data_IF_190831593616
#
_entry.id   IF_190831593616
#
_cell.length_a   1.000
_cell.length_b   1.000
_cell.length_c   1.000
_cell.angle_alpha   90.00
_cell.angle_beta   90.00
_cell.angle_gamma   90.00
#
_symmetry.space_group_name_H-M   'P 1'
#
loop_
_entity.id
_entity.type
_entity.pdbx_description
1 polymer ?
#
# COMPACT_ATOMS: atom_id res chain seq x y z
N UNK A 1 -7.66 -22.00 52.71
CA UNK A 1 -7.26 -23.12 51.78
C UNK A 1 -7.07 -22.24 50.31
N UNK A 2 -6.82 -20.89 49.75
CA UNK A 2 -7.29 -20.31 49.06
C UNK A 2 -5.46 -19.86 48.40
N UNK A 3 -4.88 -19.81 48.92
CA UNK A 3 -3.18 -19.26 48.94
C UNK A 3 -2.46 -20.92 48.19
N UNK A 4 -2.93 -21.90 48.44
CA UNK A 4 -1.87 -23.17 47.48
C UNK A 4 -2.68 -23.29 46.11
N UNK A 5 -4.31 -22.93 45.91
CA UNK A 5 -4.71 -22.86 44.90
C UNK A 5 -4.03 -21.88 44.12
N UNK A 6 -3.60 -20.29 44.38
CA UNK A 6 -2.84 -19.34 43.60
C UNK A 6 -1.48 -19.85 43.26
N UNK A 7 -0.57 -20.53 44.41
CA UNK A 7 0.51 -20.63 44.13
C UNK A 7 0.88 -21.80 43.15
N UNK A 8 -0.31 -23.22 42.76
CA UNK A 8 -0.27 -23.73 41.79
C UNK A 8 -0.33 -23.37 40.25
N UNK A 9 -1.44 -22.50 40.43
CA UNK A 9 -1.61 -21.20 39.58
C UNK A 9 -0.63 -20.62 38.55
N UNK A 10 0.15 -20.19 39.38
CA UNK A 10 1.72 -19.14 39.01
C UNK A 10 2.51 -20.38 38.52
N UNK A 11 2.45 -21.01 39.33
CA UNK A 11 3.70 -22.46 38.80
C UNK A 11 3.36 -23.08 37.37
N UNK A 12 1.96 -22.94 37.29
CA UNK A 12 1.94 -23.69 36.00
C UNK A 12 1.84 -22.89 35.16
N UNK A 13 1.18 -21.50 34.91
CA UNK A 13 2.13 -20.58 33.87
C UNK A 13 3.74 -20.17 34.15
N UNK A 14 4.05 -19.92 34.93
CA UNK A 14 5.85 -20.32 34.53
C UNK A 14 5.98 -21.43 34.07
N UNK A 15 5.71 -22.53 33.86
CA UNK A 15 5.87 -23.58 33.29
C UNK A 15 5.60 -23.73 31.88
N UNK A 16 4.21 -23.41 31.93
CA UNK A 16 3.85 -23.20 30.33
C UNK A 16 4.82 -21.67 29.64
N UNK A 17 5.34 -21.06 30.45
CA UNK A 17 6.22 -20.37 29.85
C UNK A 17 7.32 -20.10 30.13
N UNK A 18 7.72 -21.10 30.68
CA UNK A 18 9.21 -21.72 30.14
C UNK A 18 9.46 -22.70 29.71
N UNK A 19 8.56 -23.34 29.40
CA UNK A 19 8.65 -24.47 27.89
C UNK A 19 8.49 -24.17 26.42
N UNK A 20 8.47 -22.68 26.52
CA UNK A 20 9.01 -22.28 25.06
C UNK A 20 9.86 -22.33 24.45
N UNK A 21 11.07 -22.74 25.43
CA UNK A 21 12.55 -22.90 24.84
C UNK A 21 12.47 -24.14 24.03
N UNK A 22 11.84 -23.85 23.07
CA UNK A 22 12.31 -24.72 21.71
C UNK A 22 13.66 -24.48 21.60
N UNK A 23 14.33 -25.67 21.86
CA UNK A 23 15.88 -25.69 21.37
C UNK A 23 15.93 -25.06 19.69
N UNK A 24 16.46 -24.01 19.68
CA UNK A 24 16.87 -23.09 18.33
C UNK A 24 18.06 -23.53 18.06
N UNK A 25 18.23 -24.85 17.26
CA UNK A 25 19.53 -24.75 16.76
C UNK A 25 20.11 -23.74 15.82
N UNK A 26 21.55 -23.25 16.82
CA UNK A 26 22.12 -22.13 16.20
C UNK A 26 23.18 -22.95 15.10
N UNK A 27 22.47 -22.45 13.85
CA UNK A 27 23.59 -22.97 12.77
C UNK A 27 24.73 -21.28 12.25
N UNK A 28 26.04 -21.44 12.52
CA UNK A 28 27.16 -20.72 12.02
C UNK A 28 26.36 -20.18 11.16
N UNK A 29 26.13 -18.78 10.72
CA UNK A 29 26.27 -18.53 9.23
C UNK A 29 27.50 -17.79 8.71
N UNK A 30 27.73 -18.04 7.66
CA UNK A 30 29.42 -17.71 7.03
C UNK A 30 29.60 -16.94 7.32
N UNK A 31 30.49 -15.91 7.25
CA UNK A 31 31.20 -14.49 7.29
C UNK A 31 31.10 -13.76 5.83
N UNK A 32 31.15 -14.28 4.72
CA UNK A 32 31.47 -14.30 3.32
C UNK A 32 29.78 -14.10 2.94
N UNK A 33 28.57 -13.82 4.36
CA UNK A 33 27.26 -14.03 3.49
C UNK A 33 26.68 -12.76 4.01
N UNK A 34 27.83 -11.52 4.57
CA UNK A 34 27.29 -10.41 5.36
C UNK A 34 27.77 -9.39 4.83
N UNK A 35 26.41 -8.12 4.28
CA UNK A 35 27.36 -7.22 4.50
C UNK A 35 26.82 -5.65 5.06
N UNK A 36 27.36 -4.66 5.10
CA UNK A 36 27.71 -3.77 6.27
C UNK A 36 26.49 -2.41 5.68
N UNK A 37 25.31 -2.10 6.45
CA UNK A 37 24.61 -1.29 5.84
C UNK A 37 24.86 0.03 6.79
N UNK A 38 25.37 0.96 6.29
CA UNK A 38 25.53 2.28 6.90
C UNK A 38 24.36 3.15 6.96
N UNK A 39 23.50 3.36 7.58
CA UNK A 39 21.72 3.57 7.24
C UNK A 39 22.40 5.21 8.12
N UNK A 40 23.07 5.69 8.84
CA UNK A 40 22.89 6.63 9.64
C UNK A 40 23.65 7.84 9.15
N UNK A 41 24.68 7.60 8.41
CA UNK A 41 25.81 9.21 7.73
C UNK A 41 25.13 10.01 6.72
N UNK A 42 24.60 8.78 5.70
CA UNK A 42 24.17 10.11 4.32
C UNK A 42 23.10 10.69 4.96
N UNK A 43 21.77 10.55 5.51
CA UNK A 43 20.43 11.30 5.78
C UNK A 43 21.08 12.80 6.41
N UNK A 44 21.70 12.32 7.96
CA UNK A 44 21.52 13.56 8.90
C UNK A 44 22.95 14.60 8.03
N UNK A 45 23.66 13.99 7.51
CA UNK A 45 24.59 15.45 6.87
C UNK A 45 24.41 16.31 6.02
N UNK A 46 23.64 14.83 5.04
CA UNK A 46 23.08 15.75 3.66
C UNK A 46 21.91 16.10 3.17
N UNK A 47 20.77 15.56 4.40
CA UNK A 47 19.52 16.30 4.32
C UNK A 47 18.13 15.48 3.01
N UNK A 48 18.80 14.80 2.05
CA UNK A 48 18.68 14.33 1.08
C UNK A 48 18.91 12.21 0.79
N UNK A 49 17.55 11.93 -0.09
CA UNK A 49 17.86 10.34 -0.35
C UNK A 49 18.80 10.38 -1.18
N UNK A 50 19.71 10.24 -2.02
CA UNK A 50 20.49 9.66 -3.31
C UNK A 50 20.27 8.87 -3.97
N UNK A 51 19.19 8.80 -5.54
CA UNK A 51 19.42 8.42 -6.59
C UNK A 51 20.44 8.61 -7.39
N UNK A 52 20.94 7.02 -7.78
CA UNK A 52 21.98 7.66 -9.08
C UNK A 52 20.73 6.96 -10.10
N UNK A 53 20.73 7.42 -11.08
CA UNK A 53 19.76 6.80 -12.36
C UNK A 53 20.95 6.81 -13.57
N UNK A 54 20.57 5.17 -13.99
CA UNK A 54 21.53 5.25 -15.22
C UNK A 54 20.99 4.75 -16.76
N UNK A 55 19.35 4.90 -16.34
CA UNK A 55 18.35 4.51 -17.29
C UNK A 55 18.32 5.10 -18.47
N UNK A 56 18.03 4.36 -19.54
CA UNK A 56 17.40 4.94 -20.79
C UNK A 56 16.15 6.16 -20.27
N UNK A 57 15.34 5.79 -19.48
CA UNK A 57 13.95 6.43 -19.45
C UNK A 57 14.06 7.46 -18.17
N UNK A 58 14.70 8.47 -18.35
CA UNK A 58 15.03 9.43 -16.95
C UNK A 58 13.66 9.91 -16.74
N UNK A 59 13.14 10.02 -17.25
CA UNK A 59 11.80 10.98 -17.26
C UNK A 59 11.09 10.18 -16.57
N UNK A 60 10.69 8.93 -16.49
CA UNK A 60 9.72 7.96 -15.49
C UNK A 60 10.00 8.17 -14.15
N UNK A 61 11.64 8.16 -14.15
CA UNK A 61 12.53 8.05 -12.94
C UNK A 61 12.19 9.21 -11.86
N UNK A 62 12.11 10.44 -12.73
CA UNK A 62 11.64 11.60 -12.56
C UNK A 62 10.47 12.40 -12.03
N UNK A 63 9.68 11.72 -13.29
CA UNK A 63 8.21 11.26 -12.46
C UNK A 63 7.76 10.80 -11.14
N UNK A 64 8.18 9.45 -10.73
CA UNK A 64 8.32 8.93 -9.90
C UNK A 64 8.89 9.38 -8.53
N UNK A 65 10.20 9.77 -8.87
CA UNK A 65 10.81 10.81 -7.87
C UNK A 65 9.67 12.17 -7.24
N UNK A 66 9.25 12.89 -7.94
CA UNK A 66 8.44 13.70 -8.13
C UNK A 66 7.28 13.67 -7.23
N UNK A 67 6.02 12.43 -7.62
CA UNK A 67 5.30 12.16 -6.75
C UNK A 67 5.91 11.72 -5.03
N UNK A 68 6.55 11.17 -4.94
CA UNK A 68 7.21 10.63 -3.80
C UNK A 68 6.74 11.74 -3.09
N UNK A 69 8.34 13.01 -3.60
CA UNK A 69 8.29 14.23 -2.74
C UNK A 69 7.22 14.81 -3.00
N UNK A 70 6.37 14.80 -3.79
CA UNK A 70 5.08 15.84 -3.49
C UNK A 70 4.02 15.17 -2.55
N UNK A 71 4.35 13.89 -2.44
CA UNK A 71 2.89 13.50 -1.30
C UNK A 71 3.71 13.26 -0.15
N UNK A 72 5.04 13.32 0.30
CA UNK A 72 5.13 13.08 1.66
C UNK A 72 6.27 14.20 1.98
N UNK A 73 7.07 14.01 2.78
CA UNK A 73 8.49 15.28 3.19
C UNK A 73 9.96 14.19 2.77
N UNK A 74 9.65 13.25 1.91
CA UNK A 74 11.00 12.79 1.32
C UNK A 74 11.95 14.05 0.72
N UNK A 75 12.74 13.79 0.10
CA UNK A 75 13.94 14.73 0.09
C UNK A 75 15.04 14.15 -1.32
N UNK A 76 13.76 12.71 -2.02
CA UNK A 76 14.72 12.12 -3.16
C UNK A 76 15.15 12.70 -4.03
N UNK A 77 17.09 13.07 -4.24
CA UNK A 77 17.12 13.70 -5.76
C UNK A 77 18.34 12.56 -6.32
N UNK A 78 18.29 12.80 -7.65
CA UNK A 78 19.27 12.57 -8.37
C UNK A 78 20.61 13.04 -7.93
N UNK A 79 21.24 12.19 -8.39
CA UNK A 79 23.23 12.07 -8.13
C UNK A 79 23.80 12.00 -8.93
N UNK A 80 25.09 12.62 -8.67
CA UNK A 80 25.86 11.60 -9.37
C UNK A 80 26.98 11.33 -8.82
N UNK A 81 27.04 11.69 -7.45
CA UNK A 81 28.31 10.83 -6.56
C UNK A 81 27.39 9.41 -5.99
N UNK A 82 28.05 8.36 -6.66
CA UNK A 82 27.44 7.05 -6.51
C UNK A 82 27.82 6.71 -4.71
N UNK A 83 28.54 7.18 -4.29
CA UNK A 83 29.29 7.28 -3.09
C UNK A 83 28.72 7.20 -1.84
N UNK A 84 27.79 8.79 -2.21
CA UNK A 84 26.46 9.40 -1.52
C UNK A 84 25.20 8.79 -1.50
N UNK A 85 24.70 7.72 -3.07
CA UNK A 85 23.50 7.47 -3.40
C UNK A 85 23.05 6.21 -1.83
N UNK A 86 21.93 6.04 -2.02
CA UNK A 86 21.13 5.73 -1.30
C UNK A 86 20.31 3.94 -2.34
N UNK A 87 19.96 4.83 -3.57
CA UNK A 87 19.62 3.71 -4.88
C UNK A 87 20.30 4.00 -5.79
N UNK A 88 20.03 3.24 -6.63
CA UNK A 88 20.91 3.15 -7.95
C UNK A 88 19.92 2.58 -8.91
N UNK A 89 19.16 2.77 -9.83
CA UNK A 89 18.07 2.28 -10.91
C UNK A 89 18.97 2.40 -12.19
N UNK A 90 18.79 1.13 -12.57
CA UNK A 90 19.41 0.99 -14.24
C UNK A 90 18.35 0.11 -14.83
N UNK A 91 18.75 -0.51 -16.04
CA UNK A 91 18.03 -0.89 -16.89
C UNK A 91 18.68 -2.33 -16.77
N UNK A 92 17.10 -3.22 -16.89
CA UNK A 92 17.02 -4.78 -17.06
C UNK A 92 15.96 -5.19 -17.60
N UNK A 93 16.10 -6.65 -17.94
CA UNK A 93 15.31 -7.27 -18.17
C UNK A 93 13.87 -7.66 -17.79
N UNK A 94 13.45 -6.68 -16.46
CA UNK A 94 12.97 -7.33 -15.29
C UNK A 94 12.40 -6.37 -14.48
N UNK A 95 11.62 -5.43 -14.25
CA UNK A 95 11.20 -4.58 -12.77
C UNK A 95 11.20 -5.42 -11.86
N UNK A 96 12.21 -5.10 -10.70
CA UNK A 96 11.95 -5.47 -9.63
C UNK A 96 13.11 -4.78 -8.65
N UNK A 97 13.17 -4.97 -7.24
CA UNK A 97 13.77 -4.28 -6.38
C UNK A 97 14.77 -5.37 -5.91
N UNK A 98 16.19 -5.26 -5.22
CA UNK A 98 17.59 -5.75 -5.19
C UNK A 98 17.97 -4.86 -4.03
N UNK A 99 18.60 -5.82 -3.16
CA UNK A 99 19.88 -5.10 -2.72
C UNK A 99 21.38 -5.57 -3.11
N UNK A 100 22.46 -4.75 -3.38
CA UNK A 100 23.39 -5.41 -4.10
C UNK A 100 24.54 -4.29 -3.40
N UNK A 101 25.77 -4.94 -3.31
CA UNK A 101 26.57 -4.41 -2.44
C UNK A 101 27.98 -4.69 -2.94
N UNK A 102 28.75 -3.29 -3.09
CA UNK A 102 30.03 -2.72 -3.76
C UNK A 102 30.79 -2.20 -2.85
N UNK A 103 32.21 -2.65 -2.98
CA UNK A 103 32.88 -1.70 -2.14
C UNK A 103 32.63 -1.46 -0.46
N UNK A 104 31.73 -3.05 -0.17
CA UNK A 104 31.40 -3.18 1.25
C UNK A 104 30.50 -2.11 1.58
N UNK A 105 29.70 -1.16 0.90
CA UNK A 105 28.24 -0.05 1.08
C UNK A 105 27.76 -1.28 -0.04
N UNK A 106 26.74 -1.39 0.81
CA UNK A 106 25.14 -1.87 0.01
C UNK A 106 24.08 -0.72 -0.36
N UNK A 107 23.37 -1.09 -1.53
CA UNK A 107 22.29 -0.26 -2.05
C UNK A 107 21.02 -0.71 -2.40
N UNK A 108 19.85 -0.12 -2.46
CA UNK A 108 18.96 -0.56 -3.14
C UNK A 108 18.79 -0.48 -4.51
N UNK A 109 18.85 -1.49 -5.31
CA UNK A 109 18.93 -1.34 -6.44
C UNK A 109 17.16 -1.93 -7.37
N UNK A 110 17.64 -0.88 -8.18
CA UNK A 110 16.18 -0.71 -9.20
C UNK A 110 15.98 -1.43 -10.24
N UNK A 111 15.97 -2.42 -10.88
CA UNK A 111 16.06 -3.01 -12.23
C UNK A 111 14.83 -2.56 -12.62
N UNK A 112 15.07 -1.35 -13.79
CA UNK A 112 13.91 -0.84 -15.08
C UNK A 112 13.98 -1.58 -15.93
N UNK A 113 12.70 -2.09 -16.63
CA UNK A 113 12.00 -2.10 -17.75
C UNK A 113 10.88 -1.49 -18.15
N UNK A 114 10.36 -1.56 -19.64
CA UNK A 114 9.04 -0.99 -19.63
C UNK A 114 7.73 -1.38 -18.58
N UNK A 115 8.16 -2.67 -17.99
CA UNK A 115 6.87 -2.59 -17.48
C UNK A 115 6.86 -2.02 -15.93
N UNK A 116 8.28 -1.53 -15.47
CA UNK A 116 8.33 -0.91 -14.18
C UNK A 116 7.18 0.66 -14.33
N UNK A 117 6.47 1.32 -15.76
CA UNK A 117 5.95 2.33 -15.88
C UNK A 117 4.19 1.66 -15.57
N UNK A 118 3.68 0.83 -16.37
CA UNK A 118 2.76 -0.25 -15.99
C UNK A 118 2.44 -0.05 -14.35
N UNK A 119 1.23 0.42 -14.53
CA UNK A 119 0.67 0.99 -13.11
C UNK A 119 0.98 1.60 -11.98
N UNK A 120 2.07 2.62 -12.38
CA UNK A 120 3.63 3.31 -11.37
C UNK A 120 3.96 1.91 -10.34
N UNK A 121 4.18 1.00 -11.03
CA UNK A 121 5.42 -0.35 -10.35
C UNK A 121 6.35 0.40 -9.61
N UNK A 122 7.33 1.40 -10.36
CA UNK A 122 8.66 2.16 -10.16
C UNK A 122 7.99 2.66 -9.08
N UNK A 123 6.76 4.08 -8.91
CA UNK A 123 6.80 4.41 -7.51
C UNK A 123 6.42 3.75 -6.56
N UNK A 124 5.91 2.45 -6.65
CA UNK A 124 6.07 1.43 -5.59
C UNK A 124 7.11 0.63 -5.20
N UNK A 125 7.86 0.55 -6.34
CA UNK A 125 9.20 0.21 -5.51
C UNK A 125 10.21 1.38 -4.96
N UNK A 126 9.83 2.39 -5.39
CA UNK A 126 10.57 3.37 -4.65
C UNK A 126 9.97 4.21 -3.35
N UNK A 127 8.86 3.53 -3.39
CA UNK A 127 8.36 3.94 -2.23
C UNK A 127 8.73 2.80 -0.56
N UNK A 128 8.61 1.35 -0.92
CA UNK A 128 9.16 0.39 -0.51
C UNK A 128 10.55 0.76 -0.11
N UNK A 129 11.56 0.80 -1.01
CA UNK A 129 13.11 1.33 -0.35
C UNK A 129 13.06 2.52 0.45
N UNK A 130 11.95 3.61 0.53
CA UNK A 130 12.11 5.03 1.73
C UNK A 130 11.17 4.11 2.74
N UNK A 131 10.17 3.22 3.10
CA UNK A 131 9.71 2.94 3.87
C UNK A 131 10.84 2.09 4.44
N UNK A 132 11.72 0.94 3.74
CA UNK A 132 12.48 0.14 4.42
C UNK A 132 13.85 0.90 5.37
N UNK A 133 14.00 1.91 4.28
CA UNK A 133 15.26 2.64 4.88
C UNK A 133 14.75 3.88 6.26
N UNK A 134 13.61 3.99 6.20
CA UNK A 134 12.93 4.98 7.57
C UNK A 134 13.15 3.62 8.81
N UNK A 135 12.16 2.16 8.22
CA UNK A 135 12.48 1.49 9.73
C UNK A 135 13.73 0.71 9.90
N UNK A 136 14.45 0.70 9.05
CA UNK A 136 16.02 0.85 9.19
C UNK A 136 16.93 1.89 10.34
N UNK A 137 16.13 3.18 9.85
CA UNK A 137 17.04 4.29 11.04
C UNK A 137 16.06 3.71 12.39
N UNK A 138 14.67 3.94 12.39
CA UNK A 138 13.94 4.04 13.21
C UNK A 138 14.71 2.99 14.21
N UNK A 139 14.37 1.97 13.85
CA UNK A 139 15.53 0.79 14.37
C UNK A 139 16.65 1.06 15.37
N UNK A 140 17.71 1.78 14.31
CA UNK A 140 18.93 1.81 15.06
C UNK A 140 18.78 3.11 15.98
N UNK A 141 18.02 4.12 15.85
CA UNK A 141 17.99 4.62 17.43
C UNK A 141 17.53 4.27 18.32
N UNK A 142 16.55 3.26 18.34
CA UNK A 142 16.02 2.83 19.48
C UNK A 142 17.10 2.06 20.07
N UNK A 143 17.79 1.45 19.28
CA UNK A 143 19.07 0.45 19.75
C UNK A 143 19.96 1.59 20.77
N UNK A 144 20.31 2.31 19.64
CA UNK A 144 21.31 3.59 20.30
C UNK A 144 20.99 3.95 21.66
N UNK A 145 19.70 4.51 21.81
CA UNK A 145 18.65 4.98 22.90
C UNK A 145 18.80 3.79 23.97
N UNK A 146 19.02 2.89 24.39
CA UNK A 146 19.11 1.63 25.01
C UNK A 146 20.68 1.28 25.71
N UNK A 147 21.45 2.43 25.54
CA UNK A 147 22.66 2.34 25.80
C UNK A 147 23.96 0.76 25.43
N UNK A 148 22.79 0.37 24.72
CA UNK A 148 24.03 -0.85 23.95
C UNK A 148 24.99 -0.43 22.94
N UNK A 149 26.16 -1.11 23.55
CA UNK A 149 27.34 -0.40 22.91
C UNK A 149 27.07 -0.94 21.37
N UNK A 150 26.71 -0.67 20.42
CA UNK A 150 26.17 -0.90 19.18
C UNK A 150 27.34 0.02 17.76
N UNK A 151 27.62 -1.67 17.11
CA UNK A 151 28.20 -1.32 15.59
C UNK A 151 27.44 -0.71 14.88
N UNK A 152 27.99 0.54 14.33
CA UNK A 152 26.78 1.57 13.70
C UNK A 152 26.55 0.36 12.25
N UNK A 153 26.95 -0.83 12.10
CA UNK A 153 26.77 -1.76 11.16
C UNK A 153 25.50 -2.78 11.41
N UNK A 154 24.31 -2.43 10.20
CA UNK A 154 22.98 -3.64 9.89
C UNK A 154 23.93 -4.59 9.25
N UNK A 155 24.06 -5.60 9.44
CA UNK A 155 24.30 -6.69 9.14
C UNK A 155 23.28 -7.39 7.76
N UNK A 156 23.29 -6.96 6.68
CA UNK A 156 22.20 -7.70 5.86
C UNK A 156 23.08 -9.46 5.39
N UNK A 157 22.10 -10.44 5.30
CA UNK A 157 22.59 -11.87 5.01
C UNK A 157 21.97 -11.86 3.35
N UNK A 158 23.44 -12.04 2.53
CA UNK A 158 23.04 -12.88 1.70
C UNK A 158 22.07 -14.21 1.54
N UNK A 159 21.27 -13.83 0.75
CA UNK A 159 20.02 -15.43 0.61
C UNK A 159 20.66 -15.67 -1.13
N UNK A 160 20.94 -15.26 -1.83
CA UNK A 160 21.49 -15.61 -3.32
C UNK A 160 22.81 -14.93 -3.64
N UNK A 161 23.17 -15.08 -4.69
CA UNK A 161 24.48 -14.19 -5.09
C UNK A 161 23.93 -13.18 -5.49
N UNK A 162 22.86 -12.30 -5.71
CA UNK A 162 22.60 -11.48 -5.51
C UNK A 162 21.50 -10.55 -4.73
N UNK A 163 20.96 -11.44 -3.83
CA UNK A 163 20.06 -10.68 -2.94
C UNK A 163 20.70 -10.77 -1.30
N UNK A 164 20.06 -9.59 -0.53
CA UNK A 164 20.50 -9.48 0.78
C UNK A 164 19.23 -9.01 2.19
N UNK A 165 19.28 -9.66 2.53
CA UNK A 165 18.32 -9.76 3.92
C UNK A 165 18.38 -8.86 5.16
N UNK A 166 17.72 -8.02 5.91
CA UNK A 166 17.81 -7.12 7.24
C UNK A 166 18.29 -8.16 8.15
N UNK A 167 19.66 -8.46 9.01
CA UNK A 167 19.59 -9.02 10.67
C UNK A 167 19.08 -8.01 11.64
N UNK A 168 18.36 -8.10 12.52
CA UNK A 168 18.05 -7.69 13.51
C UNK A 168 19.10 -8.25 14.65
N UNK A 169 19.78 -7.29 15.34
CA UNK A 169 20.43 -7.13 16.71
C UNK A 169 21.64 -8.45 16.41
N UNK A 170 22.86 -8.46 17.03
CA UNK A 170 24.21 -8.83 17.68
C UNK A 170 23.64 -9.32 19.27
N UNK A 171 23.77 -10.31 19.46
CA UNK A 171 24.18 -11.50 20.65
C UNK A 171 23.77 -12.62 20.69
N UNK A 172 22.35 -13.31 20.27
CA UNK A 172 22.45 -14.76 19.77
C UNK A 172 21.27 -14.14 19.31
N UNK A 173 21.32 -15.70 17.80
CA UNK A 173 20.75 -15.43 16.44
C UNK A 173 19.63 -15.43 16.22
N UNK A 174 19.14 -14.36 15.63
CA UNK A 174 17.48 -13.49 15.14
C UNK A 174 17.27 -14.64 14.17
N UNK A 175 16.11 -15.52 14.12
CA UNK A 175 15.72 -16.26 13.12
C UNK A 175 14.42 -15.35 12.43
N UNK A 176 15.40 -14.39 10.87
CA UNK A 176 14.52 -14.44 10.06
C UNK A 176 13.71 -14.96 9.36
N UNK A 177 12.49 -14.56 9.65
CA UNK A 177 11.80 -15.79 8.26
C UNK A 177 11.16 -14.70 7.33
N UNK A 178 12.25 -15.48 6.43
CA UNK A 178 11.93 -14.90 4.70
C UNK A 178 10.21 -15.81 4.28
N UNK A 179 9.13 -15.09 5.53
CA UNK A 179 8.20 -15.65 4.55
C UNK A 179 8.25 -13.78 3.85
N UNK A 180 8.25 -13.34 2.39
CA UNK A 180 8.26 -12.76 1.62
C UNK A 180 7.94 -11.22 2.68
N UNK A 181 9.04 -9.94 2.51
CA UNK A 181 9.38 -8.91 2.98
C UNK A 181 8.01 -8.13 2.69
N UNK A 182 7.29 -8.13 3.42
CA UNK A 182 5.99 -7.34 3.04
C UNK A 182 6.34 -6.43 3.27
N UNK A 183 6.76 -6.02 2.09
CA UNK A 183 7.12 -4.43 1.65
C UNK A 183 6.21 -3.36 1.71
N UNK A 184 4.67 -3.92 1.15
CA UNK A 184 3.39 -3.19 2.09
C UNK A 184 3.03 -3.65 3.21
N UNK A 185 2.95 -2.85 4.41
CA UNK A 185 1.67 -3.50 5.33
C UNK A 185 0.69 -3.92 4.61
N UNK A 186 0.02 -5.30 5.56
CA UNK A 186 -1.38 -5.55 4.82
C UNK A 186 -1.30 -6.51 3.66
N UNK A 187 -0.75 -7.32 3.34
CA UNK A 187 -1.20 -8.49 2.56
C UNK A 187 -3.09 -8.78 3.45
N UNK A 188 -4.06 -8.62 3.19
CA UNK A 188 -5.17 -8.45 3.48
C UNK A 188 -4.90 -9.67 2.01
N UNK A 189 -5.21 -11.21 2.93
CA UNK A 189 -6.13 -11.87 1.82
C UNK A 189 -7.19 -11.21 1.43
N UNK A 190 -7.29 -10.62 -0.54
CA UNK A 190 -8.52 -10.12 -0.09
C UNK A 190 -9.53 -11.45 -0.89
N UNK A 191 -10.30 -12.05 0.02
CA UNK A 191 -10.70 -13.62 -0.23
C UNK A 191 -11.95 -13.50 -1.40
N UNK A 192 -12.11 -12.51 -2.04
CA UNK A 192 -12.62 -11.62 -3.35
C UNK A 192 -11.90 -11.86 -4.73
N UNK A 193 -10.87 -11.07 -4.00
CA UNK A 193 -9.35 -11.89 -5.59
C UNK A 193 -9.06 -12.97 -5.84
N UNK A 194 -8.93 -13.85 -4.69
CA UNK A 194 -8.45 -15.23 -4.53
C UNK A 194 -10.23 -15.99 -5.30
N UNK A 195 -11.00 -15.66 -4.92
CA UNK A 195 -12.25 -16.23 -5.57
C UNK A 195 -12.11 -15.67 -6.96
N UNK A 196 -12.19 -14.73 -7.32
CA UNK A 196 -12.21 -13.70 -9.03
C UNK A 196 -11.19 -14.78 -9.44
N UNK A 197 -10.07 -14.85 -9.15
CA UNK A 197 -9.07 -15.26 -10.39
C UNK A 197 -8.69 -16.89 -10.14
N UNK A 198 -9.35 -17.44 -9.61
CA UNK A 198 -9.45 -19.16 -9.43
C UNK A 198 -10.74 -19.64 -10.99
N UNK A 199 -11.79 -18.77 -10.56
CA UNK A 199 -12.91 -19.25 -11.28
C UNK A 199 -12.86 -18.84 -13.10
N UNK A 200 -12.20 -17.62 -13.24
CA UNK A 200 -12.15 -17.14 -15.10
C UNK A 200 -11.14 -16.96 -14.94
N UNK A 201 -10.61 -16.10 -16.18
CA UNK A 201 -9.72 -16.12 -16.96
C UNK A 201 -9.70 -14.21 -16.81
N UNK A 202 -10.48 -14.03 -15.71
CA UNK A 202 -10.74 -12.35 -15.07
C UNK A 202 -9.45 -12.62 -13.81
N UNK A 203 -8.61 -11.39 -14.33
CA UNK A 203 -7.90 -11.03 -12.68
C UNK A 203 -7.87 -10.03 -11.61
N UNK A 204 -7.73 -9.97 -10.30
CA UNK A 204 -7.90 -8.77 -9.62
C UNK A 204 -6.69 -8.35 -9.10
N UNK A 205 -6.68 -6.77 -9.66
CA UNK A 205 -5.17 -6.03 -9.61
C UNK A 205 -5.04 -5.28 -8.47
N UNK A 206 -5.83 -5.04 -7.64
CA UNK A 206 -5.74 -4.30 -6.21
C UNK A 206 -4.39 -3.98 -5.62
N UNK A 207 -3.65 -5.12 -5.28
CA UNK A 207 -3.02 -5.82 -4.52
C UNK A 207 -1.54 -5.18 -5.32
N UNK A 208 -2.09 -4.94 -6.62
CA UNK A 208 -0.22 -4.80 -6.90
C UNK A 208 -0.24 -3.45 -7.63
N UNK A 209 -1.32 -2.44 -6.88
CA UNK A 209 -0.93 -1.18 -6.89
C UNK A 209 -0.75 -0.42 -5.90
N UNK A 210 0.26 0.68 -6.02
CA UNK A 210 0.04 1.65 -4.70
C UNK A 210 -1.25 1.98 -4.20
N UNK A 211 -1.51 1.83 -2.84
CA UNK A 211 -2.62 2.43 -2.32
C UNK A 211 -2.41 3.72 -1.98
N UNK A 212 -3.80 4.17 -1.60
CA UNK A 212 -3.68 5.48 -0.88
C UNK A 212 -3.30 5.63 0.61
N UNK A 213 -3.43 4.26 1.27
CA UNK A 213 -3.27 4.14 2.69
C UNK A 213 -1.56 3.53 2.29
N UNK A 214 -0.97 3.16 1.56
CA UNK A 214 0.62 3.17 1.32
C UNK A 214 1.11 4.66 1.52
N UNK A 215 0.93 5.63 0.47
CA UNK A 215 1.48 6.93 0.65
C UNK A 215 0.65 7.99 1.76
N UNK A 216 -0.53 7.87 2.74
CA UNK A 216 -0.59 8.04 4.25
C UNK A 216 0.46 7.59 5.54
N UNK A 217 0.42 5.92 5.18
CA UNK A 217 1.20 5.61 6.04
C UNK A 217 2.49 6.12 5.84
N UNK A 218 3.42 5.97 4.33
CA UNK A 218 4.58 7.05 4.58
C UNK A 218 5.09 8.14 5.12
N UNK A 219 3.78 9.21 4.57
CA UNK A 219 3.49 10.50 5.28
C UNK A 219 3.15 10.56 6.66
N UNK A 220 3.01 9.85 7.10
CA UNK A 220 2.80 9.60 8.91
C UNK A 220 3.93 9.38 9.39
N UNK A 221 4.69 8.61 8.80
CA UNK A 221 6.26 8.40 9.37
C UNK A 221 7.36 8.89 9.18
N UNK A 222 7.17 9.65 8.02
CA UNK A 222 8.10 10.78 7.35
C UNK A 222 7.73 12.35 8.45
N UNK A 223 6.56 12.85 7.84
CA UNK A 223 6.38 14.10 8.41
C UNK A 223 5.21 14.79 9.40
N UNK A 224 5.25 13.46 10.68
CA UNK A 224 4.40 13.35 11.38
C UNK A 224 4.92 14.67 12.60
N UNK A 225 5.42 15.89 12.45
CA UNK A 225 5.82 16.57 12.56
C UNK A 225 6.10 18.33 12.21
N UNK A 226 5.52 18.30 10.78
CA UNK A 226 6.04 19.14 9.62
C UNK A 226 5.11 19.92 9.84
N UNK A 227 3.94 20.13 9.86
CA UNK A 227 2.63 20.92 10.66
C UNK A 227 2.21 21.18 11.59
N UNK A 228 3.15 20.99 12.58
CA UNK A 228 2.49 20.99 14.15
C UNK A 228 3.45 22.59 14.51
N UNK A 229 4.11 23.36 13.80
CA UNK A 229 4.76 24.31 14.21
C UNK A 229 4.12 25.48 13.23
N UNK A 230 3.01 25.15 12.05
CA UNK A 230 2.83 25.74 11.14
C UNK A 230 1.64 26.84 11.59
N UNK A 231 1.75 28.30 10.85
CA UNK A 231 0.90 29.21 11.53
C UNK A 231 -0.50 29.04 10.93
N UNK A 232 -0.83 28.26 10.47
CA UNK A 232 -2.01 27.95 9.64
C UNK A 232 -3.51 26.78 10.57
N UNK A 233 -4.27 27.13 10.69
CA UNK A 233 -5.56 26.94 11.59
C UNK A 233 -5.44 24.81 11.38
N UNK A 234 -5.43 24.10 11.99
CA UNK A 234 -5.19 22.88 11.84
C UNK A 234 -6.68 22.15 10.86
N UNK A 235 -6.30 22.09 9.92
CA UNK A 235 -7.37 21.17 9.32
C UNK A 235 -7.48 20.11 9.30
N UNK A 236 -8.90 19.85 9.61
CA UNK A 236 -9.04 17.98 9.75
C UNK A 236 -9.23 17.84 8.46
N UNK A 237 -9.10 16.35 7.53
CA UNK A 237 -9.40 15.97 6.79
C UNK A 237 -10.47 14.90 6.89
N UNK A 238 -11.69 14.84 5.53
CA UNK A 238 -12.22 13.71 5.59
C UNK A 238 -12.14 12.68 5.07
N UNK A 239 -13.26 11.58 4.93
CA UNK A 239 -12.87 10.23 4.25
C UNK A 239 -11.45 9.81 4.05
N UNK A 240 -10.75 9.91 5.20
CA UNK A 240 -9.80 9.15 5.53
C UNK A 240 -8.22 9.72 4.78
N UNK A 241 -8.69 10.75 4.10
CA UNK A 241 -7.65 11.87 3.65
C UNK A 241 -6.74 12.44 4.83
N UNK A 242 -5.56 12.71 4.67
CA UNK A 242 -4.56 13.21 5.42
C UNK A 242 -3.71 14.62 4.71
N UNK A 243 -3.24 15.17 6.19
CA UNK A 243 -2.83 16.48 5.66
C UNK A 243 -1.86 16.75 4.89
N UNK A 244 -1.63 17.63 3.17
CA UNK A 244 -0.63 17.68 2.59
C UNK A 244 0.50 18.51 3.40
N UNK A 245 1.32 17.61 3.87
CA UNK A 245 2.70 18.43 4.65
C UNK A 245 3.27 19.54 3.41
N UNK A 246 3.13 19.64 2.17
CA UNK A 246 3.78 20.91 1.67
C UNK A 246 3.07 22.34 2.32
N UNK A 247 1.99 22.39 1.97
CA UNK A 247 1.03 23.67 2.32
C UNK A 247 0.65 23.51 4.15
N UNK A 248 0.28 22.31 4.37
CA UNK A 248 -0.41 22.70 5.64
C UNK A 248 -1.84 23.05 6.00
N UNK A 249 -2.38 23.64 5.06
CA UNK A 249 -4.03 24.51 4.59
C UNK A 249 -4.76 22.83 4.02
N UNK A 250 -4.25 22.46 3.23
CA UNK A 250 -5.37 21.20 2.76
C UNK A 250 -5.11 20.30 2.77
N UNK A 251 -5.68 19.19 2.08
CA UNK A 251 -5.78 17.36 2.17
C UNK A 251 -5.13 17.12 0.77
N UNK A 252 -4.33 15.91 1.05
CA UNK A 252 -4.44 14.58 0.23
C UNK A 252 -5.77 13.80 0.01
N UNK A 253 -6.07 13.59 -0.83
CA UNK A 253 -7.87 13.25 -0.69
C UNK A 253 -7.08 11.76 -1.53
N UNK A 254 -7.89 10.42 -0.84
CA UNK A 254 -8.35 9.00 -1.56
C UNK A 254 -8.65 9.41 -3.15
N UNK A 255 -8.86 8.48 -4.19
CA UNK A 255 -9.45 8.32 -5.06
C UNK A 255 -10.81 8.93 -5.40
N UNK A 256 -11.60 8.40 -4.94
CA UNK A 256 -12.99 8.77 -5.15
C UNK A 256 -13.15 10.26 -4.97
N UNK A 257 -12.17 10.85 -3.95
CA UNK A 257 -12.39 12.28 -3.16
C UNK A 257 -11.96 13.67 -3.70
N UNK A 258 -12.46 14.79 -3.05
CA UNK A 258 -11.85 16.00 -3.55
C UNK A 258 -12.24 16.69 -2.48
N UNK A 259 -12.08 18.17 -3.18
CA UNK A 259 -11.91 19.34 -1.85
C UNK A 259 -10.97 19.68 -1.38
N UNK A 260 -10.92 20.99 -0.07
CA UNK A 260 -9.91 20.96 0.57
C UNK A 260 -9.67 20.05 1.68
N UNK A 261 -10.77 19.27 2.30
CA UNK A 261 -11.14 18.34 3.26
C UNK A 261 -11.04 17.11 2.73
N UNK A 262 -11.14 16.78 1.41
CA UNK A 262 -11.66 15.39 1.10
C UNK A 262 -13.09 15.03 0.87
N UNK A 263 -13.90 16.16 1.39
CA UNK A 263 -15.37 16.22 1.61
C UNK A 263 -16.68 15.60 0.14
N UNK A 264 -15.76 16.08 -0.78
CA UNK A 264 -16.31 15.91 -1.98
C UNK A 264 -16.24 14.66 -2.85
N UNK A 265 -17.42 14.18 -3.90
CA UNK A 265 -17.05 12.76 -4.60
C UNK A 265 -16.72 13.88 -5.58
N UNK A 266 -15.44 13.19 -6.49
CA UNK A 266 -15.36 13.19 -7.91
C UNK A 266 -16.25 13.37 -8.57
N UNK A 267 -15.96 14.48 -9.31
CA UNK A 267 -16.87 15.04 -10.58
C UNK A 267 -16.58 14.22 -11.53
N UNK A 268 -17.39 14.05 -12.69
CA UNK A 268 -17.32 13.21 -13.93
C UNK A 268 -17.02 13.99 -15.35
N UNK A 269 -16.14 14.19 -15.38
CA UNK A 269 -15.22 15.25 -16.30
C UNK A 269 -16.84 15.55 -17.59
N UNK A 270 -16.84 14.25 -17.96
CA UNK A 270 -18.29 14.56 -19.31
C UNK A 270 -19.92 13.80 -18.53
N UNK A 271 -20.48 14.18 -17.33
CA UNK A 271 -21.46 14.38 -16.84
C UNK A 271 -22.96 13.97 -17.55
N UNK A 272 -22.72 14.56 -18.79
CA UNK A 272 -23.73 14.06 -19.89
C UNK A 272 -23.62 12.88 -19.80
N UNK A 273 -22.71 12.17 -20.15
CA UNK A 273 -22.53 10.85 -20.67
C UNK A 273 -22.84 10.06 -19.19
N UNK A 274 -22.42 10.58 -17.89
CA UNK A 274 -22.39 9.88 -16.70
C UNK A 274 -24.01 9.90 -15.93
N UNK A 275 -25.00 9.14 -15.92
CA UNK A 275 -26.09 9.46 -15.09
C UNK A 275 -25.92 10.30 -14.12
N UNK A 276 -26.81 9.92 -13.41
CA UNK A 276 -26.70 10.24 -11.89
C UNK A 276 -25.57 9.96 -11.41
N UNK A 277 -24.83 10.35 -10.19
CA UNK A 277 -23.56 9.94 -9.58
C UNK A 277 -23.49 9.34 -8.36
N UNK A 278 -24.76 9.82 -8.01
CA UNK A 278 -25.70 9.11 -6.54
C UNK A 278 -26.77 8.49 -6.83
N UNK A 279 -26.67 7.32 -5.91
CA UNK A 279 -27.82 5.75 -6.05
C UNK A 279 -28.28 5.43 -4.79
N UNK A 280 -29.28 5.26 -4.62
CA UNK A 280 -29.93 5.23 -4.00
C UNK A 280 -30.71 3.48 -3.65
N UNK A 281 -30.21 2.75 -3.39
CA UNK A 281 -30.73 1.56 -3.07
C UNK A 281 -31.72 1.07 -2.22
N UNK A 282 -32.86 0.45 -2.74
CA UNK A 282 -33.98 0.14 -2.29
C UNK A 282 -33.85 -1.36 -1.72
N UNK A 283 -34.71 -1.57 -0.58
CA UNK A 283 -34.52 -2.86 0.30
C UNK A 283 -35.15 -4.26 -1.04
N UNK A 284 -35.84 -4.48 -1.94
CA UNK A 284 -35.55 -5.30 -3.44
C UNK A 284 -34.65 -4.95 -4.16
N UNK A 285 -34.31 -6.09 -5.08
CA UNK A 285 -33.43 -5.56 -6.42
C UNK A 285 -33.46 -4.85 -7.72
N UNK A 286 -32.38 -4.43 -7.88
CA UNK A 286 -32.87 -3.34 -8.71
C UNK A 286 -31.56 -3.32 -9.77
N UNK A 287 -31.88 -2.58 -10.92
CA UNK A 287 -30.91 -2.90 -12.13
C UNK A 287 -30.90 -1.94 -12.64
N UNK A 288 -28.90 -1.50 -13.08
CA UNK A 288 -29.00 0.00 -13.62
C UNK A 288 -27.73 -0.62 -14.57
N UNK A 289 -28.00 0.07 -15.61
CA UNK A 289 -27.09 -0.12 -17.12
C UNK A 289 -25.70 1.60 -17.04
N UNK A 290 -24.58 0.39 -17.19
CA UNK A 290 -23.98 2.02 -16.88
C UNK A 290 -22.98 1.70 -18.12
N UNK A 291 -22.60 2.39 -18.56
CA UNK A 291 -21.31 2.64 -20.17
C UNK A 291 -19.89 3.10 -19.84
N UNK A 292 -19.01 3.34 -20.85
CA UNK A 292 -17.78 3.13 -20.54
C UNK A 292 -17.38 3.94 -21.59
N UNK A 293 -18.63 4.80 -22.36
CA UNK A 293 -18.32 6.17 -23.16
C UNK A 293 -17.44 7.20 -22.24
N UNK A 294 -17.16 7.40 -21.45
CA UNK A 294 -16.59 8.54 -20.45
C UNK A 294 -16.05 7.73 -19.27
N UNK A 295 -15.38 8.66 -19.09
CA UNK A 295 -14.69 9.05 -17.58
C UNK A 295 -16.16 8.98 -16.11
N UNK A 296 -16.39 8.08 -15.07
CA UNK A 296 -17.13 8.33 -14.57
C UNK A 296 -17.06 7.66 -13.19
N UNK A 297 -17.96 8.65 -12.44
CA UNK A 297 -17.64 7.99 -10.59
C UNK A 297 -19.16 8.38 -10.40
N UNK A 298 -19.31 7.44 -9.35
CA UNK A 298 -20.40 7.31 -9.12
C UNK A 298 -20.47 6.46 -7.42
N UNK A 299 -21.85 6.76 -6.75
CA UNK A 299 -21.76 6.22 -5.37
C UNK A 299 -23.34 5.45 -4.81
N UNK A 300 -23.01 4.66 -4.92
CA UNK A 300 -24.14 4.13 -4.18
C UNK A 300 -24.25 4.35 -2.52
N UNK A 301 -25.03 4.70 -2.00
CA UNK A 301 -25.10 5.57 -1.03
C UNK A 301 -26.72 4.71 -0.01
N UNK A 302 -26.71 3.54 0.96
CA UNK A 302 -27.61 3.34 1.55
C UNK A 302 -27.80 3.89 3.06
N UNK A 303 -29.03 3.48 3.67
CA UNK A 303 -29.42 4.21 4.85
C UNK A 303 -28.12 3.79 5.75
N UNK A 304 -28.07 4.51 6.71
CA UNK A 304 -27.37 3.99 7.93
C UNK A 304 -27.09 3.15 8.45
N UNK A 305 -26.24 2.11 9.14
CA UNK A 305 -26.89 0.62 9.78
C UNK A 305 -27.10 -0.34 8.22
N UNK A 306 -27.33 0.08 7.31
CA UNK A 306 -27.67 -0.84 6.22
C UNK A 306 -26.64 -1.28 5.01
N UNK A 307 -26.09 -1.71 4.78
CA UNK A 307 -25.39 -2.17 3.83
C UNK A 307 -25.68 -2.30 1.90
N UNK A 308 -24.48 -2.82 1.08
CA UNK A 308 -25.36 -2.68 -0.32
C UNK A 308 -24.89 -4.10 -0.77
N UNK A 309 -25.46 -5.36 -1.36
CA UNK A 309 -25.20 -6.21 -2.30
C UNK A 309 -25.29 -6.05 -3.38
N UNK A 310 -24.39 -5.68 -3.94
CA UNK A 310 -23.54 -5.34 -5.13
C UNK A 310 -23.05 -6.19 -6.31
N UNK A 311 -23.86 -6.99 -7.63
CA UNK A 311 -23.39 -7.76 -8.76
C UNK A 311 -23.05 -6.87 -9.90
N UNK A 312 -21.72 -6.86 -10.19
CA UNK A 312 -21.74 -5.86 -11.48
C UNK A 312 -21.40 -7.06 -12.36
N UNK A 313 -21.70 -7.08 -13.55
CA UNK A 313 -21.81 -7.98 -14.78
C UNK A 313 -21.75 -7.38 -16.31
N UNK A 314 -20.84 -7.76 -17.46
CA UNK A 314 -20.99 -7.49 -18.42
C UNK A 314 -21.34 -8.11 -19.39
N UNK A 315 -23.13 -7.58 -20.28
CA UNK A 315 -23.36 -8.91 -21.25
C UNK A 315 -22.28 -9.89 -22.18
N UNK A 316 -21.93 -9.14 -22.64
CA UNK A 316 -20.27 -9.49 -23.06
C UNK A 316 -19.29 -9.42 -22.50
N UNK A 317 -18.23 -10.68 -22.02
CA UNK A 317 -17.65 -10.50 -21.27
C UNK A 317 -16.33 -9.75 -22.23
N UNK A 318 -15.94 -8.88 -21.40
CA UNK A 318 -14.97 -7.76 -21.94
C UNK A 318 -13.30 -7.91 -21.52
N UNK A 319 -12.37 -7.95 -23.04
CA UNK A 319 -11.03 -8.46 -22.64
C UNK A 319 -10.18 -6.96 -22.46
N UNK A 320 -9.27 -6.74 -21.46
CA UNK A 320 -9.42 -5.03 -20.63
C UNK A 320 -7.55 -5.81 -19.76
N UNK A 321 -6.40 -5.58 -21.18
CA UNK A 321 -4.91 -5.82 -20.96
C UNK A 321 -4.56 -5.24 -19.03
N UNK A 322 -4.24 -6.15 -18.30
CA UNK A 322 -3.73 -5.46 -16.69
C UNK A 322 -2.52 -4.47 -16.68
N UNK A 323 -1.75 -4.54 -17.60
CA UNK A 323 -0.57 -3.47 -17.54
C UNK A 323 -1.42 -1.77 -17.73
N UNK A 324 -2.42 -1.54 -18.64
CA UNK A 324 -3.57 -0.29 -18.20
C UNK A 324 -3.63 0.01 -17.00
N UNK A 325 -4.25 1.21 -17.01
CA UNK A 325 -4.97 2.07 -15.36
C UNK A 325 -6.21 0.78 -15.23
N UNK A 326 -6.95 0.72 -14.01
CA UNK A 326 -7.92 0.97 -14.40
C UNK A 326 -8.92 0.71 -15.00
N UNK A 327 -9.98 0.03 -15.67
CA UNK A 327 -11.04 0.36 -16.29
C UNK A 327 -12.28 0.47 -15.40
N UNK A 328 -12.24 -0.79 -14.20
CA UNK A 328 -13.59 -0.33 -13.31
C UNK A 328 -12.51 -0.04 -11.83
N UNK A 329 -13.22 0.04 -10.98
CA UNK A 329 -12.85 0.29 -9.76
C UNK A 329 -14.41 0.19 -8.77
N UNK A 330 -14.01 -0.74 -7.64
CA UNK A 330 -15.42 -1.18 -6.99
C UNK A 330 -14.91 -0.63 -6.01
N UNK A 331 -15.21 0.77 -5.22
CA UNK A 331 -14.22 0.47 -3.31
C UNK A 331 -15.74 0.23 -2.45
N UNK A 332 -15.71 -1.02 -1.78
CA UNK A 332 -16.75 -1.45 -0.82
C UNK A 332 -16.64 -1.56 0.52
N UNK A 333 -15.39 -1.00 0.63
CA UNK A 333 -14.62 -1.29 2.61
C UNK A 333 -14.87 0.09 2.74
N UNK A 334 -15.05 0.24 4.11
CA UNK A 334 -15.40 0.83 5.31
C UNK A 334 -13.44 2.52 5.58
N UNK A 335 -12.59 1.67 5.15
CA UNK A 335 -11.70 2.07 5.25
C UNK A 335 -11.44 2.71 3.83
N UNK A 336 -11.52 4.14 3.02
CA UNK A 336 -11.49 4.62 1.85
C UNK A 336 -9.92 4.74 1.23
N UNK A 337 -8.72 4.58 2.34
CA UNK A 337 -7.36 4.75 2.05
C UNK A 337 -6.86 3.77 1.06
N UNK A 338 -7.52 2.32 0.80
CA UNK A 338 -7.69 1.22 0.13
C UNK A 338 -8.11 1.19 -1.38
N UNK A 339 -7.22 0.22 -2.10
CA UNK A 339 -8.04 0.17 -3.05
C UNK A 339 -9.56 -0.76 -3.52
N UNK A 340 -10.27 -0.57 -4.29
CA UNK A 340 -11.78 -1.61 -4.50
C UNK A 340 -10.70 -2.34 -5.66
N UNK A 341 -12.05 -3.29 -6.08
CA UNK A 341 -11.73 -4.17 -6.77
C UNK A 341 -11.52 -3.96 -8.23
N UNK A 342 -10.45 -4.42 -8.93
CA UNK A 342 -10.05 -3.52 -9.87
C UNK A 342 -9.82 -4.72 -10.81
N UNK A 343 -10.73 -5.66 -11.61
CA UNK A 343 -11.15 -6.83 -12.66
C UNK A 343 -10.10 -5.92 -13.89
N UNK A 344 -9.19 -6.98 -13.96
CA UNK A 344 -8.63 -6.83 -15.49
C UNK A 344 -8.72 -8.52 -16.36
N UNK A 345 -8.01 -8.43 -17.37
CA UNK A 345 -8.12 -9.81 -18.31
C UNK A 345 -9.13 -10.04 -18.97
N UNK A 346 -9.81 -11.26 -18.87
CA UNK A 346 -11.16 -11.41 -19.78
C UNK A 346 -12.29 -11.26 -18.51
N UNK A 347 -13.29 -9.74 -18.10
CA UNK A 347 -14.05 -9.76 -17.44
C UNK A 347 -15.31 -10.02 -17.75
N UNK A 348 -16.25 -10.85 -17.12
CA UNK A 348 -17.49 -11.22 -16.62
C UNK A 348 -18.09 -10.47 -15.96
N UNK A 349 -17.66 -10.33 -15.18
CA UNK A 349 -18.64 -9.85 -13.70
C UNK A 349 -17.89 -10.32 -12.15
N UNK A 350 -18.48 -9.70 -11.10
CA UNK A 350 -18.29 -10.16 -9.89
C UNK A 350 -19.14 -9.74 -8.79
N UNK A 351 -19.56 -10.10 -7.32
CA UNK A 351 -20.47 -9.42 -6.92
C UNK A 351 -19.39 -9.13 -5.18
N UNK A 352 -20.06 -8.32 -4.49
CA UNK A 352 -19.42 -8.00 -3.49
C UNK A 352 -20.70 -7.27 -2.52
N UNK A 353 -20.18 -7.43 -1.08
CA UNK A 353 -20.99 -6.76 -0.14
C UNK A 353 -20.25 -5.51 0.37
N UNK A 354 -20.90 -4.20 0.59
CA UNK A 354 -20.21 -3.19 1.16
C UNK A 354 -19.97 -3.70 2.65
N UNK A 355 -18.89 -2.89 3.19
CA UNK A 355 -18.37 -3.37 4.52
C UNK A 355 -19.18 -1.68 5.60
N UNK A 356 -19.56 -1.34 5.13
CA UNK A 356 -20.54 0.12 5.41
C UNK A 356 -21.75 0.23 4.45
N UNK A 357 -21.86 1.91 4.74
CA UNK A 357 -23.38 1.85 3.70
C UNK A 357 -23.22 2.63 2.63
N UNK A 358 -22.21 2.23 2.25
CA UNK A 358 -21.65 2.98 0.71
C UNK A 358 -20.65 1.96 -0.23
N UNK A 359 -20.96 2.31 -1.13
CA UNK A 359 -20.35 1.95 -2.75
C UNK A 359 -19.80 2.64 -3.21
N UNK A 360 -18.42 2.58 -4.15
CA UNK A 360 -17.95 4.16 -5.12
C UNK A 360 -17.63 3.10 -6.01
N UNK A 361 -17.64 3.84 -7.18
CA UNK A 361 -18.10 2.79 -8.38
C UNK A 361 -17.32 3.89 -9.28
N UNK A 362 -16.04 3.86 -10.50
CA UNK A 362 -15.51 4.17 -10.58
C UNK A 362 -15.16 3.20 -11.93
N UNK A 363 -15.91 3.84 -13.59
CA UNK A 363 -14.81 3.77 -14.57
C UNK A 363 -14.25 4.35 -15.54
N UNK A 364 -13.37 4.06 -16.48
CA UNK A 364 -12.47 4.84 -17.65
C UNK A 364 -13.32 4.74 -18.69
N UNK A 365 -13.09 5.64 -19.41
CA UNK A 365 -13.60 5.40 -20.95
C UNK A 365 -12.77 3.77 -21.78
N UNK A 366 -14.15 3.51 -22.44
CA UNK A 366 -13.38 2.71 -23.33
C UNK A 366 -13.57 2.38 -24.68
N UNK A 367 -14.98 2.80 -24.35
CA UNK A 367 -15.31 3.12 -26.22
C UNK A 367 -16.78 2.88 -26.06
N UNK A 368 -17.62 3.75 -26.92
CA UNK A 368 -18.71 4.28 -27.76
C UNK A 368 -20.08 2.97 -27.33
N UNK A 369 -21.30 2.97 -26.76
CA UNK A 369 -21.77 1.55 -26.91
C UNK A 369 -21.16 0.20 -26.05
N UNK A 370 -20.09 0.63 -25.03
CA UNK A 370 -19.70 -0.35 -24.54
C UNK A 370 -20.35 -0.18 -22.91
N UNK A 371 -21.16 -1.38 -22.50
CA UNK A 371 -22.18 -1.39 -21.33
C UNK A 371 -21.60 -2.49 -19.86
N UNK A 372 -21.99 -2.16 -18.91
CA UNK A 372 -22.06 -3.17 -18.00
C UNK A 372 -23.45 -2.77 -17.10
N UNK A 373 -23.67 -4.30 -16.53
CA UNK A 373 -24.73 -3.69 -15.54
C UNK A 373 -24.50 -3.76 -14.02
N UNK A 374 -25.40 -3.04 -13.32
CA UNK A 374 -25.12 -3.24 -11.56
C UNK A 374 -26.75 -4.09 -11.50
N UNK A 375 -26.61 -4.94 -10.54
CA UNK A 375 -27.53 -5.40 -9.60
C UNK A 375 -27.70 -5.28 -8.59
N UNK A 376 -28.12 -4.68 -7.70
CA UNK A 376 -27.89 -4.06 -6.45
C UNK A 376 -28.85 -3.98 -5.40
N UNK A 377 -28.91 -3.81 -4.25
CA UNK A 377 -30.18 -4.01 -3.30
C UNK A 377 -29.13 -3.53 -1.40
N UNK A 378 -30.09 -2.87 -0.84
CA UNK A 378 -29.79 -2.46 0.52
C UNK A 378 -30.32 -3.65 0.92
N UNK A 379 -29.21 -4.70 1.88
CA UNK A 379 -29.25 -5.24 3.07
C UNK A 379 -28.96 -5.03 4.50
N UNK A 380 -29.93 -5.31 5.69
CA UNK A 380 -29.68 -4.78 7.11
C UNK A 380 -28.58 -5.10 7.34
N UNK A 381 -27.93 -4.63 7.81
CA UNK A 381 -26.95 -5.70 9.30
C UNK A 381 -27.57 -5.66 10.62
N UNK A 382 -28.06 -7.13 11.12
CA UNK A 382 -28.61 -7.45 12.18
C UNK A 382 -27.20 -7.71 12.88
N UNK A 383 -26.06 -7.22 13.18
CA UNK A 383 -25.32 -7.20 13.79
C UNK A 383 -25.64 -5.75 14.70
N UNK A 384 -26.31 -4.82 14.07
CA UNK A 384 -26.32 -3.45 14.75
C UNK A 384 -27.76 -3.15 15.70
N UNK A 385 -28.13 -4.60 15.55
CA UNK A 385 -29.82 -4.45 16.45
C UNK A 385 -30.74 -4.11 16.05
N UNK A 386 -30.62 -3.86 14.30
CA UNK A 386 -32.16 -3.87 13.69
C UNK A 386 -32.76 -5.11 13.14
N UNK A 387 -34.31 -4.67 12.47
CA UNK A 387 -34.43 -3.80 12.01
C UNK A 387 -35.32 -2.76 13.02
N UNK A 388 -35.59 -1.17 12.75
CA UNK A 388 -35.92 -0.51 13.48
C UNK A 388 -37.33 -0.85 13.64
N UNK A 389 -38.28 -1.58 14.66
CA UNK A 389 -39.54 -1.52 15.29
C UNK A 389 -40.53 -0.53 14.21
#
# INVERSE_FOLDING_TARGET
>A
MNYILLYLFVFIINTYFINCNENYETTEIPFDNVAKYNALESTRKQGYLGIIDSTQNSRLVERAIGLINKKTCSNLKKISNRNEALIVIKDSHNCRLDVEVEDGKSYFVIHLNDTCNEQNKLQKLLFSVVDVNIQLISYLRTQKSKGRKYDREINLLQITKKKYLMLTSTKKLIKVKINQLNFLNKYRNNKYADKIAKIFEQQEISNQLISFSDEKYLNTIMCSDYCKNSHFEKIRCENDGYVNPATCHDCFCPFFFTGKKCEDLMKSRKHYYCEEQIIYPQYYEQNKTLNLDAECFYKIQSKTGAKIQLELHFPNPIKYECRFSPLIEVLYQKDHTERGIIPCGIIYGFSVESEGNSIYIYNSRLGDGINYQLIYKLVWDYRNGYPPK
#
